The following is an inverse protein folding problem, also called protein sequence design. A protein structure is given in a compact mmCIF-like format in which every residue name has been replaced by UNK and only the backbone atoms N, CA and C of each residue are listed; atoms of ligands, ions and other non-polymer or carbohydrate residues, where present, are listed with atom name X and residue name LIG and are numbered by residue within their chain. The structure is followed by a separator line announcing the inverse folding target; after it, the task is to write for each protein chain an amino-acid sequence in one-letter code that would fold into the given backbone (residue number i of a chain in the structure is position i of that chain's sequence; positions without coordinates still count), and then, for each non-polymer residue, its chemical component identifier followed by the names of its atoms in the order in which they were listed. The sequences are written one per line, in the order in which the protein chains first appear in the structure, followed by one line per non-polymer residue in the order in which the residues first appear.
data_IF_927988304583
#
_entry.id   IF_927988304583
#
_cell.length_a   1.000
_cell.length_b   1.000
_cell.length_c   1.000
_cell.angle_alpha   90.00
_cell.angle_beta   90.00
_cell.angle_gamma   90.00
#
_symmetry.space_group_name_H-M   'P 1'
#
loop_
_entity.id
_entity.type
_entity.pdbx_description
1 polymer ?
#
# COMPACT_ATOMS: atom_id res chain seq x y z
N UNK A 1 30.34 -22.23 1.13
CA UNK A 1 29.43 -20.96 0.43
C UNK A 1 27.92 -21.49 0.51
N UNK A 2 27.04 -21.27 1.62
CA UNK A 2 26.02 -21.22 1.97
C UNK A 2 24.75 -20.21 0.71
N UNK A 3 24.33 -20.21 -0.06
CA UNK A 3 23.06 -19.32 -0.98
C UNK A 3 22.62 -19.02 -0.42
N UNK A 4 22.28 -17.41 0.90
CA UNK A 4 20.98 -17.02 1.61
C UNK A 4 19.91 -17.61 0.82
N UNK A 5 18.64 -18.21 1.18
CA UNK A 5 17.33 -18.00 0.65
C UNK A 5 16.57 -16.96 1.34
N UNK A 6 16.55 -16.00 0.18
CA UNK A 6 15.39 -14.68 0.22
C UNK A 6 14.23 -15.57 0.68
N UNK A 7 14.06 -15.44 2.07
CA UNK A 7 12.60 -15.79 2.52
C UNK A 7 11.72 -14.89 2.20
N UNK A 8 10.95 -15.44 1.20
CA UNK A 8 9.96 -14.92 0.53
C UNK A 8 8.74 -14.02 1.49
N UNK A 9 8.47 -12.54 1.65
CA UNK A 9 7.13 -11.92 1.69
C UNK A 9 5.65 -13.03 1.45
N UNK A 10 5.18 -12.64 2.45
CA UNK A 10 3.73 -13.51 2.05
C UNK A 10 2.84 -12.78 2.11
N UNK A 11 1.94 -12.26 1.07
CA UNK A 11 0.59 -11.46 0.27
C UNK A 11 0.15 -12.36 1.38
N UNK A 12 -0.92 -11.72 2.63
CA UNK A 12 -1.81 -12.52 3.11
C UNK A 12 -3.02 -11.63 3.18
N UNK A 13 -4.42 -11.70 2.60
CA UNK A 13 -5.17 -11.24 2.73
C UNK A 13 -5.93 -11.93 4.16
N UNK A 14 -6.19 -10.65 5.36
CA UNK A 14 -6.60 -10.99 6.43
C UNK A 14 -8.15 -10.14 7.19
N UNK A 15 -9.05 -10.50 7.26
CA UNK A 15 -10.06 -9.62 6.98
C UNK A 15 -10.65 -8.51 6.39
N UNK A 16 -10.21 -8.16 5.12
CA UNK A 16 -9.80 -7.33 3.83
C UNK A 16 -8.98 -6.35 3.85
N UNK A 17 -7.68 -6.51 4.84
CA UNK A 17 -6.72 -6.15 5.13
C UNK A 17 -5.56 -6.92 3.83
N UNK A 18 -4.91 -5.65 2.84
CA UNK A 18 -3.79 -6.47 2.15
C UNK A 18 -2.28 -6.19 3.23
N UNK A 19 -1.56 -7.12 3.38
CA UNK A 19 -0.59 -7.19 4.59
C UNK A 19 0.83 -7.62 4.26
N UNK A 20 2.10 -6.88 3.94
CA UNK A 20 3.04 -7.46 4.20
C UNK A 20 3.74 -7.41 5.40
N UNK A 21 3.35 -8.81 6.19
CA UNK A 21 4.08 -8.91 7.24
C UNK A 21 5.55 -9.28 7.62
N UNK A 22 6.41 -8.95 8.24
CA UNK A 22 8.01 -8.81 8.32
C UNK A 22 8.13 -9.57 9.70
N UNK A 23 8.39 -10.64 9.96
CA UNK A 23 9.22 -11.38 11.04
C UNK A 23 9.92 -10.30 11.78
N UNK A 24 9.84 -9.42 12.78
CA UNK A 24 10.69 -8.48 13.32
C UNK A 24 12.28 -9.02 14.29
N UNK A 25 12.00 -10.69 14.36
CA UNK A 25 12.62 -11.60 14.92
C UNK A 25 13.86 -12.11 14.54
N UNK A 26 13.35 -11.95 12.53
CA UNK A 26 14.37 -13.00 11.97
C UNK A 26 14.93 -11.40 10.97
N UNK A 27 15.27 -9.92 11.65
CA UNK A 27 15.85 -8.85 11.05
C UNK A 27 16.70 -8.25 12.31
N UNK A 28 18.04 -8.65 12.91
CA UNK A 28 18.31 -8.25 13.97
C UNK A 28 18.83 -6.66 14.00
N UNK A 29 18.88 -6.10 13.04
CA UNK A 29 19.21 -4.51 12.66
C UNK A 29 18.29 -3.45 12.54
N UNK A 30 17.33 -4.06 12.57
CA UNK A 30 16.10 -3.55 11.78
C UNK A 30 15.78 -3.56 10.31
N UNK A 31 14.24 -3.25 9.82
CA UNK A 31 14.25 -3.21 8.62
C UNK A 31 13.60 -2.46 8.16
N UNK A 32 13.87 -1.57 6.81
CA UNK A 32 14.09 -0.75 6.01
C UNK A 32 11.99 -1.03 5.35
N UNK A 33 11.31 -0.11 6.05
CA UNK A 33 10.44 0.01 5.27
C UNK A 33 10.18 1.62 4.60
N UNK A 34 10.96 2.01 4.39
CA UNK A 34 10.88 3.12 2.93
C UNK A 34 10.57 2.64 1.85
N UNK A 35 9.52 3.38 1.47
CA UNK A 35 8.49 2.46 0.36
C UNK A 35 8.28 4.15 -0.58
N UNK A 36 8.01 3.84 -1.72
CA UNK A 36 7.50 4.62 -2.53
C UNK A 36 5.78 3.90 -3.11
N UNK A 37 4.70 3.97 -3.24
CA UNK A 37 3.71 3.94 -3.88
C UNK A 37 3.84 4.80 -4.95
N UNK A 38 3.51 3.94 -5.71
CA UNK A 38 4.10 4.68 -7.38
C UNK A 38 2.81 5.15 -7.76
N UNK A 39 1.91 3.99 -7.31
CA UNK A 39 0.13 4.24 -7.96
C UNK A 39 -0.51 2.92 -6.94
N UNK A 40 -1.56 3.36 -6.90
CA UNK A 40 -3.46 2.20 -6.01
C UNK A 40 -4.13 2.66 -6.59
N UNK A 41 -4.68 1.83 -7.29
CA UNK A 41 -6.28 1.78 -7.89
C UNK A 41 -6.80 0.66 -7.81
N UNK A 42 -8.38 1.03 -7.82
CA UNK A 42 -8.94 -0.01 -7.74
C UNK A 42 -10.37 0.44 -8.38
N UNK A 43 -10.11 -1.38 -9.71
CA UNK A 43 -11.09 -0.91 -10.55
C UNK A 43 -10.24 -0.27 -12.01
N UNK A 44 -10.86 -0.24 -13.18
CA UNK A 44 -10.28 0.81 -14.40
C UNK A 44 -10.28 2.42 -13.89
N UNK A 45 -8.54 2.94 -14.46
CA UNK A 45 -8.61 3.85 -14.52
C UNK A 45 -9.93 4.80 -15.38
N UNK A 46 -10.17 6.41 -14.44
CA UNK A 46 -10.42 7.54 -15.40
C UNK A 46 -9.68 8.51 -15.71
N UNK A 47 -9.57 8.97 -16.58
CA UNK A 47 -8.61 10.31 -16.32
C UNK A 47 -9.02 11.17 -16.04
N UNK A 48 -8.30 12.09 -15.07
CA UNK A 48 -8.89 12.99 -14.13
C UNK A 48 -9.46 12.79 -12.63
N UNK A 49 -9.39 11.32 -12.54
CA UNK A 49 -9.13 11.28 -11.21
C UNK A 49 -8.21 10.80 -10.36
N UNK A 50 -7.92 11.66 -9.51
CA UNK A 50 -7.04 11.72 -8.96
C UNK A 50 -6.96 9.95 -7.62
N UNK A 51 -5.46 9.58 -7.37
CA UNK A 51 -5.41 8.49 -6.59
C UNK A 51 -4.58 9.23 -5.56
N UNK A 52 -5.45 9.18 -4.25
CA UNK A 52 -4.89 10.28 -2.91
C UNK A 52 -3.46 9.47 -2.38
N UNK A 53 -3.25 8.16 -2.95
CA UNK A 53 -1.48 7.42 -2.19
C UNK A 53 -0.24 7.35 -3.66
N UNK A 54 -1.23 7.98 -4.81
CA UNK A 54 -0.25 7.90 -5.84
C UNK A 54 0.97 8.74 -5.90
N UNK A 55 2.16 8.86 -5.70
CA UNK A 55 3.57 9.18 -5.38
C UNK A 55 3.67 9.55 -4.12
N UNK A 56 3.43 8.80 -3.27
CA UNK A 56 3.67 8.53 -1.86
C UNK A 56 5.14 8.03 -1.21
N UNK A 57 5.79 8.69 -1.06
CA UNK A 57 7.37 8.38 -0.84
C UNK A 57 7.18 8.79 1.05
N UNK A 58 7.94 7.58 1.47
CA UNK A 58 8.20 7.34 2.96
C UNK A 58 9.94 6.65 3.24
N UNK A 59 10.54 7.84 3.87
CA UNK A 59 11.75 7.67 3.95
C UNK A 59 12.25 7.32 5.51
N UNK A 60 12.82 5.96 5.89
CA UNK A 60 12.95 5.63 7.26
C UNK A 60 14.60 6.02 7.46
N UNK A 61 15.15 6.93 8.30
CA UNK A 61 16.24 6.98 8.46
C UNK A 61 17.07 6.28 9.57
N UNK A 62 16.34 5.63 10.73
CA UNK A 62 16.36 4.96 11.84
C UNK A 62 15.73 4.51 12.02
N UNK A 63 15.68 3.13 13.13
CA UNK A 63 14.45 2.69 13.57
C UNK A 63 13.70 1.97 12.59
N UNK A 64 12.47 0.69 13.01
CA UNK A 64 11.85 0.13 12.08
C UNK A 64 10.32 0.88 12.58
N UNK A 65 9.80 1.63 11.15
CA UNK A 65 8.58 2.19 11.14
C UNK A 65 7.41 1.34 10.62
N UNK A 66 5.94 1.20 11.17
CA UNK A 66 5.01 0.43 10.35
C UNK A 66 4.04 1.50 10.15
N UNK A 67 3.48 1.95 8.92
CA UNK A 67 2.80 1.88 7.96
C UNK A 67 1.61 1.54 7.79
N UNK A 68 0.13 2.31 8.37
CA UNK A 68 -0.74 1.55 8.23
C UNK A 68 -1.70 2.79 7.39
N UNK A 69 -2.54 2.78 5.63
CA UNK A 69 -3.26 2.85 5.52
C UNK A 69 -4.76 2.57 5.43
N UNK A 70 -5.58 3.26 5.80
CA UNK A 70 -6.83 2.57 5.92
C UNK A 70 -8.03 3.54 5.29
N UNK A 71 -7.85 2.51 3.81
CA UNK A 71 -8.51 2.92 2.59
C UNK A 71 -10.43 2.74 2.96
N UNK A 72 -11.11 3.73 2.09
CA UNK A 72 -12.36 4.08 2.59
C UNK A 72 -12.68 3.84 0.55
N UNK A 73 -13.50 2.62 0.59
CA UNK A 73 -13.86 2.76 -1.18
C UNK A 73 -14.85 3.36 -1.23
N UNK A 74 -15.45 4.07 -2.14
CA UNK A 74 -16.49 4.67 -2.94
C UNK A 74 -16.62 3.90 -4.66
N UNK A 75 -17.87 3.37 -4.11
CA UNK A 75 -17.94 2.59 -6.34
C UNK A 75 -18.41 3.86 -6.68
N UNK A 76 -17.59 4.04 -8.02
CA UNK A 76 -18.47 5.11 -8.87
C UNK A 76 -18.21 4.69 -10.17
N UNK A 77 -19.68 4.86 -11.24
CA UNK A 77 -19.79 4.64 -12.47
C UNK A 77 -19.65 6.28 -13.07
N UNK A 78 -18.49 6.51 -14.12
CA UNK A 78 -18.51 7.07 -14.90
C UNK A 78 -19.09 6.85 -16.24
N UNK A 79 -19.66 7.94 -16.67
CA UNK A 79 -20.35 7.95 -18.33
C UNK A 79 -19.54 9.03 -19.18
N UNK A 80 -18.46 8.38 -20.14
CA UNK A 80 -18.07 9.11 -21.17
C UNK A 80 -18.97 9.62 -22.33
N UNK A 81 -18.83 10.54 -22.87
CA UNK A 81 -19.47 11.08 -24.00
C UNK A 81 -19.95 10.56 -24.93
N UNK A 82 -19.47 9.07 -24.74
CA UNK A 82 -19.58 8.45 -26.32
C UNK A 82 -20.26 7.21 -25.57
N UNK A 83 -21.07 7.04 -24.76
CA UNK A 83 -22.04 6.44 -24.14
C UNK A 83 -20.73 5.00 -23.39
N UNK A 84 -20.17 5.23 -23.30
CA UNK A 84 -19.24 4.16 -22.32
C UNK A 84 -19.21 4.44 -20.86
N UNK A 85 -19.44 3.04 -20.34
CA UNK A 85 -19.73 3.41 -18.65
C UNK A 85 -18.65 2.75 -18.30
N UNK A 86 -17.99 3.14 -17.45
CA UNK A 86 -16.85 2.90 -16.51
C UNK A 86 -17.18 2.58 -15.22
N UNK A 87 -17.10 1.29 -14.85
CA UNK A 87 -17.34 1.08 -13.07
C UNK A 87 -15.96 0.86 -12.83
N UNK A 88 -15.92 1.79 -11.53
CA UNK A 88 -14.59 1.97 -11.09
C UNK A 88 -14.20 2.35 -9.26
N UNK A 89 -13.53 2.93 -8.32
CA UNK A 89 -14.16 3.06 -7.15
C UNK A 89 -13.39 4.44 -7.02
N UNK A 90 -13.45 5.95 -6.42
CA UNK A 90 -12.77 6.61 -5.82
C UNK A 90 -12.80 5.94 -4.34
N UNK A 91 -11.73 6.76 -4.24
CA UNK A 91 -10.97 6.12 -2.69
C UNK A 91 -10.65 7.29 -1.41
N UNK A 92 -10.74 7.02 -0.12
CA UNK A 92 -10.01 8.58 0.64
C UNK A 92 -9.22 7.75 1.65
N UNK A 93 -7.97 8.11 1.99
CA UNK A 93 -6.99 7.29 3.20
C UNK A 93 -7.21 8.05 4.40
N UNK A 94 -7.25 7.57 5.24
CA UNK A 94 -6.45 8.16 6.67
C UNK A 94 -5.12 6.89 7.13
N UNK A 95 -4.34 7.73 7.30
CA UNK A 95 -2.73 7.37 7.70
C UNK A 95 -2.13 7.34 9.23
N UNK A 96 -1.53 6.39 9.52
CA UNK A 96 -0.81 6.64 10.91
C UNK A 96 0.70 5.96 10.50
N UNK A 97 1.40 6.02 11.28
CA UNK A 97 2.90 5.40 11.43
C UNK A 97 3.12 5.57 12.93
N UNK A 98 3.75 4.26 12.86
CA UNK A 98 4.21 3.41 14.01
C UNK A 98 5.84 2.94 14.73
N UNK A 99 6.57 4.03 15.01
CA UNK A 99 7.94 2.99 15.48
C UNK A 99 7.74 1.90 16.07
N UNK A 100 8.58 0.85 15.99
CA UNK A 100 8.13 -0.33 16.26
C UNK A 100 9.49 -0.54 17.43
N UNK A 101 9.89 0.00 17.10
CA UNK A 101 11.27 -0.26 18.41
C UNK A 101 11.55 0.55 19.21
N UNK A 102 10.50 1.21 19.49
CA UNK A 102 10.11 2.51 21.03
C UNK A 102 8.50 1.95 21.92
#
# INVERSE_FOLDING_TARGET
MQRGESKMSFDQVRDGKHVHEFNIRDVSDGFNTSHNINRLEFGERVQGVESPLEGTQKVVLKGAYMFHYYIKLVPTLFRRADGTEVYTHQYSVTSNEKNVLA
#
